data_IF_146250127490
#
_entry.id   IF_146250127490
#
_cell.length_a   1.000
_cell.length_b   1.000
_cell.length_c   1.000
_cell.angle_alpha   90.00
_cell.angle_beta   90.00
_cell.angle_gamma   90.00
#
_symmetry.space_group_name_H-M   'P 1'
#
loop_
_entity.id
_entity.type
_entity.pdbx_description
1 polymer ?
#
# COMPACT_ATOMS: atom_id res chain seq x y z
N UNK A 1 0.00 -17.21 -23.25
CA UNK A 1 0.25 -16.74 -22.06
C UNK A 1 0.99 -15.08 -22.99
N UNK A 2 1.43 -14.95 -23.91
CA UNK A 2 1.52 -13.93 -24.96
C UNK A 2 -0.11 -13.37 -24.92
N UNK A 3 -1.23 -13.74 -25.41
CA UNK A 3 -2.31 -13.51 -25.81
C UNK A 3 -2.77 -12.83 -24.61
N UNK A 4 -2.95 -13.01 -23.26
CA UNK A 4 -3.48 -13.20 -22.09
C UNK A 4 -2.73 -11.60 -21.86
N UNK A 5 -1.56 -10.95 -22.02
CA UNK A 5 -0.55 -10.24 -21.31
C UNK A 5 -1.22 -9.03 -22.76
N UNK A 6 -1.62 -9.19 -23.99
CA UNK A 6 -1.94 -8.29 -24.51
C UNK A 6 -3.32 -7.77 -24.51
N UNK A 7 -4.54 -8.99 -23.91
CA UNK A 7 -5.65 -8.81 -23.54
C UNK A 7 -5.27 -7.51 -22.00
N UNK A 8 -4.35 -7.99 -21.84
CA UNK A 8 -4.62 -7.45 -19.83
C UNK A 8 -3.78 -5.79 -20.51
N UNK A 9 -3.54 -5.78 -21.67
CA UNK A 9 -2.89 -4.81 -22.06
C UNK A 9 -4.13 -3.49 -22.41
N UNK A 10 -4.78 -4.09 -23.41
CA UNK A 10 -5.98 -3.82 -23.78
C UNK A 10 -6.53 -3.19 -23.06
N UNK A 11 -6.94 -3.82 -21.93
CA UNK A 11 -8.16 -3.41 -20.92
C UNK A 11 -8.05 -1.84 -20.39
N UNK A 12 -6.54 -1.46 -20.25
CA UNK A 12 -6.24 -0.02 -19.46
C UNK A 12 -6.63 0.89 -20.13
N UNK A 13 -6.39 0.75 -21.83
CA UNK A 13 -6.90 1.54 -22.88
C UNK A 13 -8.08 1.70 -23.05
N UNK A 14 -8.46 0.89 -22.87
CA UNK A 14 -10.05 0.90 -23.44
C UNK A 14 -10.69 1.82 -22.13
N UNK A 15 -10.64 1.27 -20.87
CA UNK A 15 -11.18 1.72 -19.67
C UNK A 15 -10.43 3.45 -19.07
N UNK A 16 -9.49 3.61 -20.17
CA UNK A 16 -8.64 5.08 -20.16
C UNK A 16 -9.51 6.08 -21.02
N UNK A 17 -10.52 5.67 -22.35
CA UNK A 17 -11.16 5.97 -23.16
C UNK A 17 -12.12 5.77 -22.55
N UNK A 18 -12.88 5.16 -22.17
CA UNK A 18 -13.94 4.92 -21.80
C UNK A 18 -14.71 6.25 -20.58
N UNK A 19 -13.48 6.29 -19.42
CA UNK A 19 -13.27 7.25 -18.18
C UNK A 19 -13.56 8.38 -18.98
N UNK A 20 -12.75 8.99 -20.56
CA UNK A 20 -12.66 10.35 -20.79
C UNK A 20 -14.22 10.38 -21.46
N UNK A 21 -14.64 9.24 -22.26
CA UNK A 21 -16.26 10.03 -22.60
C UNK A 21 -16.51 10.00 -21.89
N UNK A 22 -16.75 9.45 -20.46
CA UNK A 22 -17.84 9.50 -19.31
C UNK A 22 -17.56 10.69 -18.65
N UNK A 23 -16.42 11.33 -18.36
CA UNK A 23 -15.89 12.25 -17.77
C UNK A 23 -16.37 13.79 -19.02
N UNK A 24 -16.40 13.78 -19.86
CA UNK A 24 -17.20 14.67 -21.25
C UNK A 24 -18.90 14.62 -21.01
N UNK A 25 -19.12 13.32 -20.95
CA UNK A 25 -20.71 13.30 -20.90
C UNK A 25 -21.16 13.75 -19.29
N UNK A 26 -20.21 13.60 -18.09
CA UNK A 26 -20.82 14.49 -17.25
C UNK A 26 -20.48 16.10 -16.78
N UNK A 27 -19.51 16.84 -17.68
CA UNK A 27 -19.48 17.69 -17.75
C UNK A 27 -20.67 18.74 -18.88
N UNK A 28 -21.18 18.07 -20.14
CA UNK A 28 -22.23 18.05 -20.39
C UNK A 28 -24.02 18.46 -19.84
N UNK A 29 -23.15 17.04 -18.41
CA UNK A 29 -25.13 17.43 -17.97
C UNK A 29 -24.45 18.12 -16.69
N UNK A 30 -23.60 18.69 -16.64
CA UNK A 30 -23.23 19.71 -15.48
C UNK A 30 -23.59 21.17 -16.14
N UNK A 31 -23.66 21.33 -17.32
CA UNK A 31 -23.90 22.40 -17.85
C UNK A 31 -25.01 22.31 -18.37
N UNK A 32 -25.78 21.27 -18.41
CA UNK A 32 -27.22 21.21 -18.94
C UNK A 32 -28.22 21.84 -17.44
N UNK A 33 -27.67 21.18 -16.44
CA UNK A 33 -28.55 20.77 -15.22
C UNK A 33 -28.37 22.49 -14.86
N UNK A 34 -26.92 23.05 -14.73
CA UNK A 34 -27.02 24.86 -14.41
C UNK A 34 -27.79 25.36 -15.37
N UNK A 35 -28.08 25.51 -16.60
CA UNK A 35 -28.59 25.80 -16.98
C UNK A 35 -30.17 25.74 -17.06
N UNK A 36 -30.76 24.34 -16.33
CA UNK A 36 -32.31 24.66 -16.00
C UNK A 36 -32.35 24.82 -14.97
N UNK A 37 -31.05 25.16 -13.90
CA UNK A 37 -31.14 25.59 -12.52
C UNK A 37 -31.54 26.95 -12.37
N UNK A 38 -30.64 27.50 -13.42
CA UNK A 38 -30.01 28.89 -13.03
C UNK A 38 -32.03 30.43 -13.12
N UNK A 39 -33.01 29.58 -13.75
CA UNK A 39 -34.26 30.13 -13.63
C UNK A 39 -34.72 30.30 -12.41
N UNK A 40 -34.12 29.50 -11.30
CA UNK A 40 -34.85 29.27 -9.88
C UNK A 40 -34.12 29.21 -9.17
N UNK A 41 -32.96 30.11 -9.05
CA UNK A 41 -31.95 30.29 -8.03
C UNK A 41 -32.00 31.75 -7.14
N UNK A 42 -33.04 32.70 -7.37
CA UNK A 42 -34.02 33.80 -6.48
C UNK A 42 -34.68 33.35 -5.73
N UNK A 43 -34.90 32.00 -6.39
CA UNK A 43 -36.71 31.55 -5.68
C UNK A 43 -35.61 30.40 -4.53
N UNK A 44 -34.51 29.51 -4.79
CA UNK A 44 -33.59 28.66 -3.44
C UNK A 44 -33.11 29.41 -2.87
N UNK A 45 -32.50 30.92 -2.95
CA UNK A 45 -31.77 31.47 -2.28
C UNK A 45 -32.74 31.75 -1.21
N UNK A 46 -33.97 32.38 -1.44
CA UNK A 46 -35.10 33.12 -0.68
C UNK A 46 -35.65 31.77 0.11
N UNK A 47 -35.72 30.78 0.08
CA UNK A 47 -35.57 29.60 0.88
C UNK A 47 -34.43 28.52 1.36
N UNK A 48 -33.68 29.19 1.38
CA UNK A 48 -32.65 29.05 1.82
C UNK A 48 -31.68 27.45 1.61
N UNK A 49 -32.12 27.00 0.38
CA UNK A 49 -31.79 26.04 -0.65
C UNK A 49 -30.42 26.43 -1.33
N UNK A 50 -29.65 25.36 -1.01
CA UNK A 50 -28.17 25.73 -1.59
C UNK A 50 -28.13 25.69 -3.03
N UNK A 51 -27.06 25.60 -4.32
CA UNK A 51 -26.92 25.02 -5.76
C UNK A 51 -26.64 23.79 -5.53
N UNK A 52 -27.05 22.69 -5.92
CA UNK A 52 -26.91 21.36 -5.90
C UNK A 52 -25.49 21.26 -6.79
N UNK A 53 -24.15 19.96 -5.98
CA UNK A 53 -23.62 19.75 -7.10
C UNK A 53 -23.64 18.56 -7.32
N UNK A 54 -24.02 18.20 -8.86
CA UNK A 54 -24.47 16.78 -9.03
C UNK A 54 -23.09 16.24 -9.86
N UNK A 55 -22.44 16.59 -10.07
CA UNK A 55 -20.64 15.81 -10.51
C UNK A 55 -19.58 16.16 -10.26
N UNK A 56 -19.45 16.86 -9.15
CA UNK A 56 -17.79 16.91 -8.60
C UNK A 56 -17.35 15.73 -7.91
N UNK A 57 -18.53 15.12 -7.20
CA UNK A 57 -18.23 13.50 -6.86
C UNK A 57 -18.08 12.48 -7.62
N UNK A 58 -18.96 12.46 -8.78
CA UNK A 58 -18.41 11.44 -9.76
C UNK A 58 -17.00 11.69 -10.84
N UNK A 59 -16.90 13.12 -10.83
CA UNK A 59 -15.22 13.65 -11.61
C UNK A 59 -14.33 13.16 -10.51
N UNK A 60 -14.57 13.01 -9.21
CA UNK A 60 -13.59 13.15 -8.82
C UNK A 60 -13.26 11.62 -8.47
N UNK A 61 -14.49 10.58 -8.18
CA UNK A 61 -13.98 9.14 -8.70
C UNK A 61 -13.42 8.46 -10.26
N UNK A 62 -14.35 9.34 -11.42
CA UNK A 62 -13.18 9.27 -12.52
C UNK A 62 -11.59 9.26 -12.63
N UNK A 63 -11.50 10.59 -11.89
CA UNK A 63 -9.86 11.00 -12.25
C UNK A 63 -9.32 10.25 -11.26
N UNK A 64 -10.18 9.71 -9.79
CA UNK A 64 -8.87 8.36 -9.13
C UNK A 64 -8.84 7.32 -9.71
N UNK A 65 -9.75 6.49 -10.60
CA UNK A 65 -9.95 5.36 -11.59
C UNK A 65 -9.14 5.62 -12.58
N UNK A 66 -8.53 6.78 -12.83
CA UNK A 66 -7.83 7.54 -14.23
C UNK A 66 -6.49 7.11 -13.81
N UNK A 67 -6.26 8.05 -12.61
CA UNK A 67 -4.72 8.12 -11.71
C UNK A 67 -4.24 6.53 -11.12
N UNK A 68 -4.99 5.58 -11.15
CA UNK A 68 -5.02 4.23 -10.49
C UNK A 68 -4.46 3.21 -11.89
N UNK A 69 -5.29 3.67 -13.00
CA UNK A 69 -4.90 2.95 -14.04
C UNK A 69 -3.81 3.21 -15.00
N UNK A 70 -3.22 4.64 -15.05
CA UNK A 70 -1.92 5.05 -15.06
C UNK A 70 -1.16 4.03 -14.48
N UNK A 71 -1.22 4.27 -12.92
CA UNK A 71 -0.07 3.83 -11.81
C UNK A 71 0.13 3.20 -12.30
N UNK A 72 -0.78 1.88 -12.29
CA UNK A 72 -0.90 0.24 -12.61
C UNK A 72 0.31 0.42 -14.19
N UNK A 73 -0.19 0.97 -14.74
CA UNK A 73 0.79 0.60 -16.21
C UNK A 73 1.79 1.08 -16.45
N UNK A 74 2.34 2.48 -15.73
CA UNK A 74 3.20 2.46 -15.48
C UNK A 74 4.14 1.49 -14.32
N UNK A 75 3.85 1.13 -13.56
CA UNK A 75 4.27 0.02 -13.09
C UNK A 75 4.59 -0.91 -13.05
N UNK A 76 3.76 -1.85 -14.25
CA UNK A 76 4.10 -2.84 -15.21
C UNK A 76 5.13 -2.55 -16.52
N UNK A 77 5.45 -1.46 -16.62
CA UNK A 77 5.99 -1.10 -17.95
C UNK A 77 7.31 -0.96 -17.14
N UNK A 78 7.93 -0.37 -15.88
CA UNK A 78 8.75 -0.21 -15.38
C UNK A 78 9.34 -1.82 -14.99
N UNK A 79 8.66 -2.58 -14.46
CA UNK A 79 8.93 -4.24 -14.31
C UNK A 79 9.30 -4.93 -15.93
N UNK A 80 8.73 -4.65 -16.26
CA UNK A 80 8.90 -5.44 -17.99
C UNK A 80 10.09 -4.99 -18.30
N UNK A 81 10.41 -3.61 -18.12
CA UNK A 81 11.63 -2.97 -18.31
C UNK A 81 13.40 -3.05 -17.83
N UNK A 82 12.66 -3.38 -16.29
CA UNK A 82 13.75 -3.94 -15.41
C UNK A 82 14.22 -5.58 -15.91
N UNK A 83 13.31 -6.27 -16.26
CA UNK A 83 13.19 -7.86 -16.30
C UNK A 83 14.25 -7.44 -17.72
N UNK A 84 13.83 -6.79 -18.28
CA UNK A 84 14.71 -7.43 -19.80
C UNK A 84 16.07 -6.61 -19.80
N UNK A 85 16.05 -5.79 -19.36
CA UNK A 85 17.88 -4.82 -19.14
C UNK A 85 18.17 -6.04 -18.07
N UNK A 86 17.31 -6.63 -17.29
CA UNK A 86 18.28 -7.82 -16.27
C UNK A 86 18.92 -8.78 -16.78
N UNK A 87 18.01 -9.06 -17.81
CA UNK A 87 18.53 -10.77 -18.36
C UNK A 87 19.57 -10.24 -19.85
N UNK A 88 19.72 -9.17 -19.84
CA UNK A 88 20.59 -8.63 -21.10
C UNK A 88 21.80 -8.55 -20.11
N UNK A 89 21.97 -7.43 -19.10
CA UNK A 89 22.82 -7.92 -18.20
C UNK A 89 23.30 -9.05 -17.96
N UNK A 90 22.43 -10.28 -17.27
CA UNK A 90 22.89 -11.28 -17.03
C UNK A 90 23.17 -12.30 -18.46
N UNK A 91 23.44 -12.12 -19.16
CA UNK A 91 23.93 -12.58 -20.83
C UNK A 91 24.87 -11.99 -20.61
N UNK A 92 25.18 -10.72 -20.73
CA UNK A 92 26.53 -10.31 -20.60
C UNK A 92 27.70 -10.80 -19.61
N UNK A 93 27.39 -11.20 -18.77
CA UNK A 93 28.02 -10.91 -17.23
C UNK A 93 27.83 -12.25 -17.72
N UNK A 94 27.38 -13.37 -17.78
CA UNK A 94 27.88 -15.34 -18.36
C UNK A 94 28.60 -15.28 -19.39
N UNK A 95 28.55 -14.40 -20.22
CA UNK A 95 29.79 -14.21 -22.06
C UNK A 95 30.85 -14.06 -21.04
N UNK A 96 31.04 -12.94 -20.30
CA UNK A 96 32.40 -12.92 -19.57
C UNK A 96 33.04 -13.60 -18.69
N UNK A 97 32.16 -14.28 -17.85
CA UNK A 97 32.40 -15.32 -17.07
C UNK A 97 33.32 -16.39 -17.85
N UNK A 98 32.36 -16.83 -18.82
CA UNK A 98 32.53 -17.63 -19.73
C UNK A 98 34.14 -17.76 -20.49
N UNK A 99 34.59 -16.52 -20.95
CA UNK A 99 35.68 -16.28 -21.20
C UNK A 99 37.08 -15.86 -20.14
N UNK A 100 36.20 -16.11 -18.64
CA UNK A 100 37.38 -15.70 -17.33
C UNK A 100 38.06 -17.19 -16.76
N UNK A 101 39.10 -16.83 -16.11
CA UNK A 101 39.42 -17.76 -15.27
C UNK A 101 38.98 -17.89 -14.37
N UNK A 102 39.35 -19.29 -13.86
CA UNK A 102 38.63 -19.70 -12.64
C UNK A 102 38.93 -19.13 -11.48
N UNK A 103 39.96 -18.28 -11.12
CA UNK A 103 40.21 -17.45 -10.27
C UNK A 103 39.46 -16.39 -9.66
N UNK A 104 39.52 -16.01 -11.62
CA UNK A 104 38.38 -14.30 -11.69
C UNK A 104 36.83 -14.75 -11.25
N UNK A 105 36.64 -15.65 -11.46
CA UNK A 105 34.86 -16.52 -11.31
C UNK A 105 34.87 -16.60 -9.66
N UNK A 106 35.66 -17.33 -9.13
CA UNK A 106 35.44 -17.27 -7.63
C UNK A 106 35.70 -15.93 -7.34
N UNK A 107 36.82 -14.75 -7.43
CA UNK A 107 36.43 -13.76 -6.75
C UNK A 107 34.92 -12.78 -6.74
N UNK A 108 34.95 -12.83 -8.48
CA UNK A 108 33.38 -12.73 -8.91
C UNK A 108 32.25 -13.13 -8.11
N UNK A 109 32.31 -14.10 -7.82
CA UNK A 109 31.28 -14.99 -7.06
C UNK A 109 31.45 -14.38 -5.01
N UNK A 110 32.41 -14.37 -4.72
CA UNK A 110 32.99 -13.66 -3.23
C UNK A 110 32.39 -12.77 -3.10
N UNK A 111 32.93 -11.49 -4.43
CA UNK A 111 32.29 -9.90 -3.98
C UNK A 111 30.94 -10.17 -4.66
N UNK A 112 30.10 -10.60 -4.71
CA UNK A 112 28.83 -10.72 -5.69
C UNK A 112 28.05 -11.56 -3.70
N UNK A 113 28.23 -12.40 -3.12
CA UNK A 113 27.96 -12.95 -1.85
C UNK A 113 28.37 -11.94 -0.97
N UNK A 114 29.35 -11.30 -0.77
CA UNK A 114 29.51 -10.38 0.37
C UNK A 114 28.49 -9.17 -0.16
N UNK A 115 28.51 -8.61 -1.23
CA UNK A 115 27.04 -7.25 -1.16
C UNK A 115 26.09 -7.68 -1.11
N UNK A 116 25.55 -9.03 -1.43
CA UNK A 116 24.38 -9.82 -0.90
C UNK A 116 24.56 -10.04 0.85
N UNK A 117 25.13 -10.45 1.20
CA UNK A 117 25.31 -9.93 2.57
C UNK A 117 25.33 -9.17 3.55
N UNK A 118 25.67 -8.12 2.91
CA UNK A 118 25.55 -5.76 3.32
C UNK A 118 24.42 -6.09 3.37
N UNK A 119 23.71 -6.23 1.78
CA UNK A 119 22.29 -5.81 1.24
C UNK A 119 21.26 -6.26 2.20
N UNK A 120 21.52 -8.01 1.95
CA UNK A 120 20.20 -8.18 3.33
C UNK A 120 20.35 -7.66 5.03
N UNK A 121 21.62 -7.74 5.80
CA UNK A 121 22.06 -7.51 6.71
C UNK A 121 21.40 -5.70 6.81
N UNK A 122 21.38 -4.93 5.75
CA UNK A 122 20.85 -3.32 6.07
C UNK A 122 19.41 -3.73 5.80
N UNK A 123 18.82 -4.68 5.04
CA UNK A 123 17.43 -4.44 4.96
C UNK A 123 16.77 -5.39 6.30
N UNK A 124 17.47 -6.38 6.86
CA UNK A 124 17.52 -6.76 8.51
C UNK A 124 17.19 -5.35 9.02
N UNK A 125 18.12 -4.77 9.49
CA UNK A 125 18.50 -3.99 10.39
C UNK A 125 17.08 -2.86 10.44
N UNK A 126 17.14 -2.40 8.65
CA UNK A 126 15.71 -1.20 8.35
C UNK A 126 14.39 -1.36 9.17
N UNK A 127 14.35 -3.33 8.79
CA UNK A 127 12.85 -3.91 9.26
C UNK A 127 13.00 -4.11 10.87
N UNK A 128 14.38 -4.10 11.42
CA UNK A 128 13.81 -4.09 13.16
C UNK A 128 14.17 -2.79 13.75
N UNK A 129 14.49 -1.66 12.74
CA UNK A 129 14.79 -0.40 13.11
C UNK A 129 13.37 0.32 13.31
N UNK A 130 12.69 0.16 12.06
CA UNK A 130 11.18 0.67 11.78
C UNK A 130 10.57 -0.04 12.98
N UNK A 131 10.42 -1.23 13.73
CA UNK A 131 10.02 -1.63 15.00
C UNK A 131 10.28 -1.16 15.83
N UNK A 132 11.32 -0.53 15.99
CA UNK A 132 11.98 0.73 17.15
C UNK A 132 10.75 2.01 17.07
N UNK A 133 10.89 2.41 15.59
CA UNK A 133 10.07 4.01 15.57
C UNK A 133 8.88 3.86 16.27
N UNK A 134 8.67 4.75 17.12
CA UNK A 134 7.36 5.44 17.78
C UNK A 134 6.49 5.53 16.47
N UNK A 135 5.25 4.40 16.94
CA UNK A 135 3.96 4.42 16.12
C UNK A 135 3.46 6.39 15.78
N UNK A 136 3.38 6.96 14.30
CA UNK A 136 2.55 8.30 14.57
C UNK A 136 1.32 8.36 15.48
N UNK A 137 0.85 9.21 16.09
CA UNK A 137 -0.13 9.53 17.47
C UNK A 137 -1.05 10.59 16.63
N UNK A 138 -2.55 10.25 16.33
CA UNK A 138 -3.91 11.06 15.81
C UNK A 138 -3.35 12.80 16.81
N UNK A 139 -3.51 13.78 16.30
CA UNK A 139 -3.62 15.10 17.22
C UNK A 139 -4.54 15.42 17.95
N UNK A 140 -6.16 15.25 17.90
CA UNK A 140 -7.03 15.03 18.61
C UNK A 140 -7.37 14.30 19.55
N UNK A 141 -7.18 12.57 19.22
CA UNK A 141 -7.48 11.86 20.35
C UNK A 141 -6.80 11.03 20.84
N UNK A 142 -5.19 10.68 20.41
CA UNK A 142 -3.59 10.75 20.74
C UNK A 142 -3.72 9.14 21.26
N UNK A 143 -4.46 8.74 19.71
CA UNK A 143 -4.39 7.43 19.30
C UNK A 143 -3.64 7.11 18.35
N UNK A 144 -2.63 5.96 18.64
CA UNK A 144 -1.65 5.29 17.41
C UNK A 144 -2.16 5.06 16.38
N UNK A 145 -1.92 5.31 15.06
CA UNK A 145 -2.30 4.56 13.85
C UNK A 145 -1.40 2.89 13.35
N UNK A 146 -2.85 2.38 13.42
CA UNK A 146 -1.91 1.02 13.78
C UNK A 146 -1.69 -0.03 12.02
N UNK A 147 -1.92 0.70 11.26
CA UNK A 147 -1.93 -0.15 9.89
C UNK A 147 -0.45 -0.34 9.59
N UNK A 148 0.40 0.80 9.62
CA UNK A 148 1.05 0.08 9.46
C UNK A 148 2.87 -0.46 10.71
N UNK A 149 2.20 -0.43 11.34
CA UNK A 149 2.47 -1.69 12.46
C UNK A 149 2.30 -3.18 12.23
N UNK A 150 1.40 -3.04 11.84
CA UNK A 150 0.70 -4.67 10.77
C UNK A 150 2.02 -5.25 9.80
N UNK A 151 2.16 -4.24 8.98
CA UNK A 151 2.68 -4.08 7.63
C UNK A 151 4.49 -4.96 7.94
N UNK A 152 5.13 -4.08 9.07
CA UNK A 152 6.03 -4.66 9.41
C UNK A 152 6.19 -5.53 10.25
N UNK A 153 5.64 -5.92 10.96
CA UNK A 153 5.03 -6.99 12.11
C UNK A 153 5.29 -8.48 10.79
N UNK A 154 4.18 -8.02 10.08
CA UNK A 154 4.38 -8.86 8.30
C UNK A 154 5.53 -8.93 8.24
N UNK A 155 6.29 -8.53 7.64
CA UNK A 155 7.45 -8.25 7.07
C UNK A 155 8.59 -8.78 7.78
N UNK A 156 8.37 -8.87 9.20
CA UNK A 156 9.52 -9.68 9.72
C UNK A 156 8.96 -11.04 9.52
N UNK A 157 7.55 -11.45 9.81
CA UNK A 157 7.66 -13.05 9.88
C UNK A 157 7.83 -13.24 8.11
N UNK A 158 7.76 -12.73 7.46
CA UNK A 158 7.92 -13.20 5.74
C UNK A 158 9.46 -13.96 5.88
N UNK A 159 10.46 -12.78 6.85
CA UNK A 159 11.68 -13.49 6.88
C UNK A 159 12.25 -14.95 7.55
N UNK A 160 11.30 -14.96 8.65
CA UNK A 160 11.42 -16.64 9.10
C UNK A 160 11.80 -17.37 8.53
N UNK A 161 11.29 -18.09 7.38
CA UNK A 161 11.67 -18.98 6.59
C UNK A 161 12.85 -18.96 5.42
N UNK A 162 13.68 -17.74 5.75
CA UNK A 162 15.00 -17.09 5.68
C UNK A 162 16.18 -17.56 6.22
N UNK A 163 15.72 -17.11 7.55
CA UNK A 163 16.41 -17.60 8.69
C UNK A 163 16.33 -18.55 9.63
N UNK A 164 15.24 -19.35 9.34
CA UNK A 164 14.96 -20.96 9.88
C UNK A 164 15.43 -22.33 8.80
N UNK A 165 16.12 -22.96 9.17
CA UNK A 165 16.71 -23.31 10.51
C UNK A 165 18.05 -21.97 10.42
N UNK A 166 18.80 -21.96 11.59
CA UNK A 166 20.21 -21.11 11.54
C UNK A 166 21.29 -21.95 10.57
N UNK A 167 21.56 -21.60 9.37
CA UNK A 167 22.92 -21.95 8.58
C UNK A 167 23.63 -21.17 8.48
N UNK A 168 25.18 -21.76 7.78
CA UNK A 168 26.08 -21.22 7.61
C UNK A 168 26.18 -20.12 6.12
N UNK A 169 24.67 -19.94 5.52
CA UNK A 169 24.61 -18.86 4.56
C UNK A 169 25.18 -17.31 4.95
N UNK A 170 25.72 -16.88 3.46
CA UNK A 170 25.68 -15.51 3.72
C UNK A 170 24.71 -14.60 4.35
N UNK A 171 23.81 -15.05 4.49
CA UNK A 171 22.26 -14.32 5.03
C UNK A 171 22.73 -14.03 6.84
N UNK A 172 23.05 -15.55 7.07
CA UNK A 172 23.16 -15.17 8.61
C UNK A 172 23.59 -14.44 9.63
N UNK A 173 24.47 -13.34 9.16
CA UNK A 173 24.42 -12.33 9.43
C UNK A 173 23.43 -11.14 10.34
N UNK A 174 22.51 -11.35 9.02
CA UNK A 174 21.34 -10.34 9.10
C UNK A 174 20.12 -11.15 9.60
N UNK A 175 20.38 -12.40 9.80
CA UNK A 175 19.42 -13.17 10.51
C UNK A 175 19.15 -13.17 11.74
N UNK A 176 20.56 -13.22 12.57
CA UNK A 176 20.75 -12.79 14.09
C UNK A 176 19.73 -12.22 14.78
N UNK A 177 19.72 -10.69 13.93
CA UNK A 177 18.95 -9.65 14.64
C UNK A 177 17.42 -9.77 14.86
N UNK A 178 17.11 -10.74 13.22
CA UNK A 178 15.61 -10.76 13.35
C UNK A 178 15.25 -11.84 14.11
N UNK A 179 15.85 -13.34 14.04
CA UNK A 179 15.21 -14.19 15.01
C UNK A 179 15.07 -13.59 16.22
N UNK A 180 15.72 -12.68 16.99
CA UNK A 180 15.12 -12.25 18.52
C UNK A 180 13.90 -11.96 18.76
N UNK A 181 13.46 -11.30 17.26
CA UNK A 181 12.19 -10.72 17.50
C UNK A 181 10.75 -11.72 16.30
N UNK A 182 10.98 -12.74 16.08
CA UNK A 182 10.17 -13.50 15.39
C UNK A 182 8.82 -14.04 16.60
N UNK A 183 9.36 -14.54 17.52
CA UNK A 183 8.37 -14.50 18.86
C UNK A 183 7.81 -13.42 18.96
N UNK A 184 8.49 -12.24 19.40
CA UNK A 184 7.73 -11.40 19.48
C UNK A 184 6.33 -10.57 18.74
N UNK A 185 7.11 -10.53 17.39
CA UNK A 185 6.33 -10.40 16.52
C UNK A 185 4.64 -10.99 15.94
N UNK A 186 5.16 -12.74 16.23
CA UNK A 186 4.03 -13.27 16.44
C UNK A 186 2.76 -12.82 17.34
N UNK A 187 3.73 -12.75 18.51
CA UNK A 187 2.57 -12.57 19.73
C UNK A 187 2.13 -10.85 19.43
N UNK A 188 2.89 -10.03 18.80
CA UNK A 188 1.58 -8.93 18.87
C UNK A 188 1.21 -8.88 17.90
N UNK A 189 1.03 -9.66 16.53
CA UNK A 189 0.19 -9.90 15.87
C UNK A 189 -1.02 -10.49 16.26
N UNK A 190 -0.62 -11.62 17.30
CA UNK A 190 -2.07 -12.44 17.76
C UNK A 190 -2.64 -11.93 18.77
N UNK A 191 -2.17 -10.61 19.84
CA UNK A 191 -2.62 -10.31 21.15
C UNK A 191 -2.69 -8.84 21.16
N UNK A 192 -1.46 -8.27 20.91
CA UNK A 192 -0.83 -6.76 21.25
C UNK A 192 -1.71 -6.28 20.25
N UNK A 193 -1.65 -6.20 19.09
CA UNK A 193 -2.06 -5.71 17.90
C UNK A 193 -3.94 -5.25 18.02
N UNK A 194 -4.12 -6.66 18.03
CA UNK A 194 -6.40 -6.87 18.13
C UNK A 194 -6.60 -6.27 19.52
N UNK A 195 -5.84 -6.01 20.50
CA UNK A 195 -5.69 -5.51 21.94
C UNK A 195 -6.28 -3.70 21.33
N UNK A 196 -5.01 -3.67 21.12
CA UNK A 196 -4.72 -1.90 20.92
C UNK A 196 -6.10 -1.45 19.59
N UNK A 197 -6.45 -2.41 18.54
CA UNK A 197 -7.84 -2.09 18.13
C UNK A 197 -8.94 -1.97 18.55
N UNK A 198 -9.07 -2.86 19.23
CA UNK A 198 -10.40 -2.85 20.09
C UNK A 198 -10.64 -1.42 21.45
N UNK A 199 -9.45 -1.52 21.78
CA UNK A 199 -9.26 -0.48 23.11
C UNK A 199 -9.65 1.08 21.78
N UNK A 200 -8.82 1.06 20.94
CA UNK A 200 -9.16 2.44 20.08
C UNK A 200 -9.93 2.52 19.26
N UNK A 201 -10.95 1.36 19.12
CA UNK A 201 -12.60 1.81 18.74
C UNK A 201 -13.30 2.16 19.99
N UNK A 202 -12.64 1.30 21.28
CA UNK A 202 -13.67 1.81 22.64
C UNK A 202 -13.25 3.29 22.52
N UNK A 203 -12.62 3.82 22.42
CA UNK A 203 -11.89 5.36 22.70
C UNK A 203 -12.71 6.69 21.49
N UNK A 204 -12.75 6.09 20.04
CA UNK A 204 -13.09 6.49 19.81
C UNK A 204 -14.56 6.64 19.60
N UNK A 205 -15.47 5.84 20.39
CA UNK A 205 -16.85 5.75 20.34
C UNK A 205 -17.23 6.86 21.23
N UNK A 206 -16.23 6.74 22.24
CA UNK A 206 -16.78 7.35 23.42
C UNK A 206 -16.27 8.68 22.91
N UNK A 207 -15.36 9.08 21.90
CA UNK A 207 -15.72 10.41 21.80
C UNK A 207 -16.34 11.52 20.54
N UNK A 208 -17.12 10.33 19.85
CA UNK A 208 -18.19 10.69 19.55
C UNK A 208 -18.27 10.29 17.61
N UNK A 209 -17.02 9.59 17.89
CA UNK A 209 -16.92 9.13 16.25
C UNK A 209 -17.80 8.32 15.60
N UNK A 210 -18.19 8.36 14.16
CA UNK A 210 -19.40 7.69 13.37
C UNK A 210 -19.79 6.38 13.68
N UNK A 211 -20.88 6.04 14.23
CA UNK A 211 -20.59 4.12 14.74
C UNK A 211 -20.29 3.36 13.11
N UNK A 212 -21.26 3.82 12.36
CA UNK A 212 -21.22 3.28 10.98
C UNK A 212 -19.77 2.94 10.80
N UNK A 213 -18.60 3.65 10.86
CA UNK A 213 -17.44 3.45 10.86
C UNK A 213 -16.70 2.17 11.55
N UNK A 214 -16.96 2.69 12.73
CA UNK A 214 -16.24 1.48 13.66
C UNK A 214 -16.75 0.20 14.05
N UNK A 215 -18.49 0.24 13.54
CA UNK A 215 -19.16 -0.91 13.34
C UNK A 215 -17.85 -1.92 12.17
N UNK A 216 -17.99 -1.14 11.09
CA UNK A 216 -17.10 -1.87 10.05
C UNK A 216 -15.53 -2.34 10.23
N UNK A 217 -14.69 -1.12 11.16
CA UNK A 217 -13.51 -1.73 11.46
C UNK A 217 -14.13 -2.73 12.63
N UNK A 218 -14.91 -3.21 13.07
CA UNK A 218 -15.28 -4.07 14.28
C UNK A 218 -15.66 -5.34 14.05
N UNK A 219 -16.59 -4.91 12.84
CA UNK A 219 -16.76 -6.56 11.87
C UNK A 219 -15.42 -7.01 11.40
N UNK A 220 -14.41 -5.85 10.56
CA UNK A 220 -13.10 -6.80 9.88
C UNK A 220 -12.54 -7.51 11.17
N UNK A 221 -12.13 -6.82 12.49
CA UNK A 221 -11.98 -7.66 13.71
C UNK A 221 -11.73 -8.72 14.21
N UNK A 222 -13.37 -8.85 14.19
CA UNK A 222 -14.49 -9.93 14.45
C UNK A 222 -13.90 -11.27 13.58
N UNK A 223 -13.94 -10.65 12.28
CA UNK A 223 -13.47 -12.10 11.69
C UNK A 223 -12.24 -12.48 11.39
N UNK A 224 -11.58 -11.67 12.42
CA UNK A 224 -9.97 -12.11 12.18
C UNK A 224 -8.93 -11.23 10.62
N UNK A 225 -9.55 -9.74 10.26
CA UNK A 225 -9.04 -9.54 9.04
C UNK A 225 -8.74 -8.23 9.86
N UNK A 226 -7.07 -8.15 10.43
CA UNK A 226 -6.23 -7.47 11.14
C UNK A 226 -5.55 -6.55 10.44
N UNK A 227 -5.86 -6.70 9.14
CA UNK A 227 -5.14 -5.61 8.12
C UNK A 227 -6.46 -4.80 8.07
N UNK A 228 -7.30 -4.85 7.60
CA UNK A 228 -8.52 -4.21 7.67
C UNK A 228 -8.95 -3.78 8.36
N UNK A 229 -9.07 -4.13 9.75
CA UNK A 229 -9.25 -3.80 10.91
C UNK A 229 -8.36 -2.41 11.11
N UNK A 230 -7.09 -2.46 11.30
CA UNK A 230 -6.10 -1.42 11.38
C UNK A 230 -6.25 -0.33 10.08
N UNK A 231 -6.54 -0.64 8.34
CA UNK A 231 -6.62 0.58 7.91
C UNK A 231 -8.11 1.22 7.90
N UNK A 232 -8.97 0.67 8.39
CA UNK A 232 -10.36 1.56 8.94
C UNK A 232 -10.46 2.36 9.94
N UNK A 233 -9.68 1.74 10.70
CA UNK A 233 -9.24 2.21 12.33
C UNK A 233 -8.43 3.53 12.04
N UNK A 234 -6.98 3.57 11.01
CA UNK A 234 -6.70 4.60 11.00
C UNK A 234 -6.86 5.72 9.97
N UNK A 235 -8.03 5.34 9.25
CA UNK A 235 -8.89 6.12 8.52
C UNK A 235 -10.11 6.92 9.41
N UNK A 236 -10.66 6.14 10.45
CA UNK A 236 -11.61 6.78 10.88
C UNK A 236 -10.75 8.04 11.82
N UNK A 237 -9.75 7.60 12.57
CA UNK A 237 -8.59 8.61 13.17
C UNK A 237 -8.46 9.43 12.00
N UNK A 238 -7.87 9.70 11.07
CA UNK A 238 -8.03 10.70 10.01
C UNK A 238 -8.95 11.84 9.81
N UNK A 239 -10.34 11.23 9.90
CA UNK A 239 -11.59 11.69 9.66
C UNK A 239 -11.73 12.35 10.72
N UNK A 240 -11.06 12.56 12.03
CA UNK A 240 -11.18 13.07 13.20
C UNK A 240 -10.27 14.59 12.74
N UNK A 241 -9.36 14.20 12.01
CA UNK A 241 -8.29 15.23 12.38
C UNK A 241 -9.10 16.60 10.83
N UNK A 242 -9.88 16.09 10.39
CA UNK A 242 -10.02 16.88 9.17
C UNK A 242 -11.65 17.58 9.35
N UNK A 243 -12.12 17.27 10.67
CA UNK A 243 -13.11 18.36 10.82
C UNK A 243 -12.91 19.25 11.85
#
# INVERSE_FOLDING_TARGET
MVTAALDASAKPVDLTSAAINLSAQLQQFEIASQEALDPHVDFMATHGAAMPDMTSAAQRSLNAMLGYIQRRVARSDATATALVIGVGMRRKALQMLAGSSDAVRAQVASAKLEKASSVFMGTSDAHVSAMKTALPMNTKLGLPYLAKRYDELTKILQMQPLCEPASSSWREAGCISLRERFDGAKIDLKTTLPSQLSGGLTAMKSAGVDAALLDAAKAKLDVGDLKGAAILHDAALRGTEGT
#
